data_IF_037215415190
#
_entry.id   IF_037215415190
#
_cell.length_a   1.000
_cell.length_b   1.000
_cell.length_c   1.000
_cell.angle_alpha   90.00
_cell.angle_beta   90.00
_cell.angle_gamma   90.00
#
_symmetry.space_group_name_H-M   'P 1'
#
loop_
_entity.id
_entity.type
_entity.pdbx_description
1 polymer ?
#
# COMPACT_ATOMS: atom_id res chain seq x y z
N UNK A 1 8.55 -5.81 -11.55
CA UNK A 1 8.92 -6.23 -10.06
C UNK A 1 8.17 -6.74 -8.93
N UNK A 2 7.81 -7.64 -8.58
CA UNK A 2 7.09 -7.29 -7.19
C UNK A 2 7.43 -7.07 -5.93
N UNK A 3 6.61 -6.36 -5.06
CA UNK A 3 6.58 -5.66 -4.16
C UNK A 3 7.84 -6.55 -2.90
N UNK A 4 7.60 -7.60 -2.60
CA UNK A 4 8.22 -8.59 -2.26
C UNK A 4 9.75 -8.67 -2.52
N UNK A 5 9.60 -8.48 -4.06
CA UNK A 5 11.32 -8.29 -4.69
C UNK A 5 12.04 -7.03 -4.26
N UNK A 6 11.14 -5.96 -4.54
CA UNK A 6 11.61 -4.23 -4.22
C UNK A 6 12.36 -4.52 -2.87
N UNK A 7 11.48 -5.37 -1.71
CA UNK A 7 11.60 -4.92 -0.54
C UNK A 7 13.11 -5.54 0.26
N UNK A 8 13.21 -6.71 -0.41
CA UNK A 8 14.54 -7.39 -0.97
C UNK A 8 15.69 -6.73 -0.90
N UNK A 9 15.67 -6.16 -2.39
CA UNK A 9 16.75 -5.35 -2.67
C UNK A 9 16.76 -4.17 -1.72
N UNK A 10 15.66 -3.61 -1.25
CA UNK A 10 16.22 -2.20 -0.26
C UNK A 10 16.93 -3.44 1.17
N UNK A 11 17.18 -4.70 1.54
CA UNK A 11 17.66 -5.37 2.63
C UNK A 11 16.89 -5.47 3.56
N UNK A 12 15.30 -5.38 3.07
CA UNK A 12 14.16 -5.64 4.31
C UNK A 12 14.34 -6.97 4.68
N UNK A 13 14.20 -7.64 6.21
CA UNK A 13 13.96 -8.67 6.37
C UNK A 13 12.66 -9.37 6.08
N UNK A 14 12.66 -10.74 5.80
CA UNK A 14 11.13 -11.53 5.59
C UNK A 14 10.48 -11.23 6.58
N UNK A 15 11.06 -11.31 8.11
CA UNK A 15 10.03 -10.83 9.06
C UNK A 15 9.51 -9.73 9.24
N UNK A 16 10.02 -8.30 8.32
CA UNK A 16 9.47 -6.75 8.23
C UNK A 16 8.23 -6.67 8.13
N UNK A 17 7.85 -5.63 9.30
CA UNK A 17 6.47 -5.70 9.58
C UNK A 17 6.03 -3.70 9.08
N UNK A 18 5.19 -3.75 8.44
CA UNK A 18 4.90 -2.06 7.74
C UNK A 18 3.57 -1.67 8.76
N UNK A 19 3.87 -0.91 9.57
CA UNK A 19 2.74 0.32 9.77
C UNK A 19 2.18 1.42 8.77
N UNK A 20 0.36 1.04 8.35
CA UNK A 20 0.05 1.74 7.35
C UNK A 20 -1.30 2.14 8.34
N UNK A 21 -2.15 2.92 7.38
CA UNK A 21 -3.68 3.28 7.68
C UNK A 21 -4.22 2.82 6.96
N UNK A 22 -5.74 1.85 7.03
CA UNK A 22 -6.68 1.35 6.62
C UNK A 22 -7.17 2.98 5.15
N UNK A 23 -7.67 3.11 4.39
CA UNK A 23 -8.07 4.09 3.20
C UNK A 23 -9.20 3.52 2.88
N UNK A 24 -9.49 2.28 2.52
CA UNK A 24 -10.76 1.99 1.92
C UNK A 24 -10.34 0.55 2.27
N UNK A 25 -11.80 -0.01 2.32
CA UNK A 25 -12.27 -1.86 2.88
C UNK A 25 -13.14 -2.81 1.65
N UNK A 26 -13.15 -3.91 2.84
CA UNK A 26 -14.20 -4.68 2.06
C UNK A 26 -15.64 -3.71 0.77
N UNK A 27 -16.17 -4.49 0.16
CA UNK A 27 -17.25 -3.61 -0.69
C UNK A 27 -16.68 -1.88 -0.87
N UNK A 28 -15.53 -1.33 -1.00
CA UNK A 28 -15.26 -0.08 -1.89
C UNK A 28 -15.00 -0.59 -2.97
N UNK A 29 -14.81 0.35 -3.93
CA UNK A 29 -14.19 0.32 -5.36
C UNK A 29 -12.70 1.13 -5.14
N UNK A 30 -11.81 -0.23 -5.54
CA UNK A 30 -10.87 0.82 -5.99
C UNK A 30 -9.59 0.73 -7.23
N UNK A 31 -9.42 1.99 -7.66
CA UNK A 31 -9.30 2.04 -9.03
C UNK A 31 -7.40 2.78 -9.06
N UNK A 32 -6.59 1.90 -9.89
CA UNK A 32 -5.61 2.57 -9.86
C UNK A 32 -5.27 2.83 -11.61
N UNK A 33 -4.98 4.05 -12.11
CA UNK A 33 -5.26 4.53 -13.30
C UNK A 33 -3.27 5.26 -13.60
N UNK A 34 -2.73 4.99 -14.24
CA UNK A 34 -1.07 5.35 -14.53
C UNK A 34 -0.79 5.06 -12.89
N UNK A 35 -0.25 6.60 -12.79
CA UNK A 35 -0.03 6.81 -11.29
C UNK A 35 -0.97 7.01 -9.98
N UNK A 36 -2.32 7.47 -10.63
CA UNK A 36 -3.29 7.88 -10.03
C UNK A 36 -3.98 6.44 -9.24
N UNK A 37 -4.22 6.81 -7.58
CA UNK A 37 -5.04 5.62 -7.12
C UNK A 37 -6.17 6.24 -6.71
N UNK A 38 -7.49 5.80 -6.39
CA UNK A 38 -8.39 6.59 -5.79
C UNK A 38 -9.41 5.20 -5.19
N UNK A 39 -10.25 5.80 -4.26
CA UNK A 39 -11.24 4.95 -3.83
C UNK A 39 -12.32 6.33 -3.71
N UNK A 40 -13.66 5.52 -2.73
CA UNK A 40 -14.88 6.56 -3.18
C UNK A 40 -14.32 8.36 -1.85
N UNK A 41 -13.38 7.68 -1.36
CA UNK A 41 -13.42 8.80 -0.40
C UNK A 41 -11.92 9.65 -0.52
N UNK A 42 -11.34 9.17 -1.67
CA UNK A 42 -10.16 9.90 -1.81
C UNK A 42 -9.02 9.62 -2.88
N UNK A 43 -8.00 10.28 -3.12
CA UNK A 43 -7.01 9.61 -4.39
C UNK A 43 -5.71 10.30 -3.58
N UNK A 44 -4.64 9.07 -4.20
CA UNK A 44 -2.94 9.18 -4.29
C UNK A 44 -1.96 9.39 -5.10
N UNK A 45 -1.12 10.05 -5.32
CA UNK A 45 -0.20 9.69 -6.61
C UNK A 45 0.48 8.79 -6.18
N UNK A 46 1.21 7.80 -7.21
CA UNK A 46 2.00 6.94 -7.05
C UNK A 46 3.66 7.61 -7.46
N UNK A 47 4.67 6.87 -7.12
CA UNK A 47 5.67 7.48 -8.05
C UNK A 47 5.93 6.14 -8.85
N UNK A 48 7.09 6.57 -9.94
CA UNK A 48 7.32 5.77 -10.88
C UNK A 48 8.59 5.02 -10.21
N UNK A 49 9.20 6.13 -9.77
CA UNK A 49 10.79 5.50 -9.13
C UNK A 49 10.89 5.91 -7.81
N UNK A 50 11.57 5.33 -7.20
CA UNK A 50 12.29 5.88 -5.81
C UNK A 50 13.04 6.25 -5.95
N UNK A 51 14.00 7.06 -4.84
CA UNK A 51 14.77 8.08 -4.77
C UNK A 51 16.53 7.55 -5.15
N UNK A 52 16.21 6.11 -5.70
CA UNK A 52 17.85 5.76 -6.10
C UNK A 52 17.69 5.69 -7.43
N UNK A 53 16.07 5.76 -7.97
CA UNK A 53 15.65 6.16 -9.71
C UNK A 53 15.37 4.92 -9.76
N UNK A 54 15.04 3.49 -8.72
CA UNK A 54 14.74 2.07 -9.18
C UNK A 54 13.01 2.32 -9.07
N UNK A 55 12.73 1.20 -10.18
CA UNK A 55 11.34 1.27 -11.10
C UNK A 55 10.59 0.84 -10.07
N UNK A 56 9.25 1.60 -9.50
CA UNK A 56 9.05 0.92 -8.56
C UNK A 56 7.51 0.16 -8.97
N UNK A 57 7.01 -1.27 -8.06
CA UNK A 57 6.11 -2.33 -8.12
C UNK A 57 4.63 -1.39 -8.97
N UNK A 58 4.00 -1.88 -10.02
CA UNK A 58 2.44 -1.07 -10.13
C UNK A 58 1.65 -1.85 -10.33
N UNK A 59 0.63 -1.98 -10.50
CA UNK A 59 -0.94 -2.50 -10.71
C UNK A 59 -1.85 -1.56 -11.36
N UNK A 60 -2.65 -2.26 -12.19
CA UNK A 60 -3.60 -1.37 -12.96
C UNK A 60 -4.85 -1.89 -12.74
N UNK A 61 -6.12 -0.65 -12.94
CA UNK A 61 -7.94 -1.45 -13.05
C UNK A 61 -8.40 -1.17 -12.15
N UNK A 62 -9.88 -1.05 -12.12
CA UNK A 62 -10.78 -0.91 -11.04
C UNK A 62 -11.16 -2.51 -10.72
N UNK A 63 -11.09 -2.04 -9.27
CA UNK A 63 -11.65 -3.49 -8.93
C UNK A 63 -12.87 -3.19 -7.55
N UNK A 64 -13.67 -3.21 -6.86
CA UNK A 64 -14.31 -3.95 -5.86
C UNK A 64 -13.54 -4.49 -4.60
N UNK A 65 -13.55 -4.16 -3.59
CA UNK A 65 -12.59 -4.92 -2.99
C UNK A 65 -13.23 -5.75 -2.14
N UNK A 66 -12.89 -6.98 -2.00
CA UNK A 66 -13.50 -8.36 -1.77
C UNK A 66 -13.57 -8.97 -0.52
N UNK A 67 -14.37 -9.61 0.27
CA UNK A 67 -14.61 -9.72 1.56
C UNK A 67 -14.03 -9.94 2.72
N UNK A 68 -12.53 -9.19 2.72
CA UNK A 68 -11.49 -9.16 3.47
C UNK A 68 -9.95 -8.50 3.00
N UNK A 69 -10.40 -7.41 1.98
CA UNK A 69 -9.14 -6.52 1.23
C UNK A 69 -9.42 -5.53 2.19
N UNK A 70 -8.13 -4.78 1.96
CA UNK A 70 -8.06 -3.38 2.47
C UNK A 70 -7.03 -2.43 1.75
N UNK A 71 -7.37 -1.50 1.72
CA UNK A 71 -6.47 -0.49 0.82
C UNK A 71 -5.37 0.50 1.96
N UNK A 72 -4.11 0.19 2.10
CA UNK A 72 -3.52 0.65 2.97
C UNK A 72 -2.41 1.78 2.45
N UNK A 73 -2.73 2.95 2.91
CA UNK A 73 -1.61 3.75 3.24
C UNK A 73 -0.85 4.83 3.96
N UNK A 74 0.34 4.89 3.70
CA UNK A 74 1.10 5.74 4.88
C UNK A 74 0.95 7.24 4.85
N UNK A 75 1.19 7.88 5.77
CA UNK A 75 1.07 9.42 5.56
C UNK A 75 1.94 10.34 4.57
N UNK A 76 3.09 9.35 4.65
CA UNK A 76 3.93 10.34 3.66
C UNK A 76 4.08 9.64 2.10
N UNK A 77 4.19 11.01 1.08
CA UNK A 77 4.46 10.78 -0.23
C UNK A 77 5.78 9.40 -0.72
N UNK A 78 6.50 9.64 0.22
CA UNK A 78 7.06 8.45 0.28
C UNK A 78 7.16 6.91 0.56
N UNK A 79 5.70 6.93 1.56
CA UNK A 79 5.65 5.40 2.19
C UNK A 79 5.54 4.73 0.76
N UNK A 80 6.16 3.33 1.05
CA UNK A 80 6.28 2.12 0.30
C UNK A 80 4.69 1.13 0.64
N UNK A 81 3.70 1.72 0.12
CA UNK A 81 2.58 0.90 0.72
C UNK A 81 1.28 0.49 -0.67
N UNK A 82 0.67 0.20 -0.68
CA UNK A 82 -1.13 -0.04 -1.34
C UNK A 82 -0.37 0.91 -3.09
N UNK A 83 0.32 1.72 -2.77
CA UNK A 83 0.61 2.63 -4.31
C UNK A 83 1.19 1.45 -4.90
N UNK A 84 2.15 0.59 -4.46
CA UNK A 84 2.63 -0.05 -5.25
C UNK A 84 2.21 -1.51 -5.27
N UNK A 85 2.05 -1.58 -4.09
CA UNK A 85 1.47 -3.88 -4.10
C UNK A 85 -0.09 -3.95 -4.18
N UNK A 86 -0.88 -2.59 -4.75
CA UNK A 86 -2.28 -2.94 -4.61
C UNK A 86 -3.12 -3.08 -2.88
N UNK A 87 -4.37 -3.72 -3.18
CA UNK A 87 -4.82 -4.00 -2.01
C UNK A 87 -4.39 -4.87 -1.61
N UNK A 88 -4.36 -5.21 0.01
CA UNK A 88 -3.82 -6.47 0.97
C UNK A 88 -4.91 -7.42 1.46
N UNK A 89 -4.85 -8.30 1.57
CA UNK A 89 -5.57 -9.51 2.25
C UNK A 89 -5.67 -8.72 3.80
N UNK A 90 -6.62 -9.50 4.17
CA UNK A 90 -6.74 -9.60 5.86
C UNK A 90 -6.27 -10.18 6.78
N UNK A 91 -5.43 -11.40 5.87
CA UNK A 91 -4.75 -12.27 6.40
C UNK A 91 -3.41 -11.56 6.30
N UNK A 92 -2.92 -10.75 5.64
CA UNK A 92 -1.67 -9.91 5.87
C UNK A 92 -1.52 -9.22 6.70
N UNK A 93 -2.41 -8.70 7.57
CA UNK A 93 -2.68 -8.27 8.87
C UNK A 93 -2.26 -8.68 10.07
N UNK A 94 -1.71 -8.61 11.11
CA UNK A 94 -1.39 -9.02 12.23
C UNK A 94 -1.71 -8.42 13.34
N UNK A 95 -2.45 -7.25 12.91
CA UNK A 95 -2.96 -6.24 13.99
C UNK A 95 -3.21 -4.88 14.19
N UNK A 96 -3.84 -4.37 14.96
CA UNK A 96 -3.94 -2.64 15.28
C UNK A 96 -2.82 -2.52 15.93
N UNK A 97 -2.06 -1.28 15.24
CA UNK A 97 -1.41 -0.65 16.73
C UNK A 97 -1.73 0.46 16.97
N UNK A 98 -1.88 0.41 18.22
CA UNK A 98 -2.33 1.63 19.46
C UNK A 98 -1.19 1.66 19.94
N UNK A 99 -1.24 3.10 19.67
CA UNK A 99 -0.06 4.54 20.25
C UNK A 99 -0.26 4.45 21.95
N UNK A 100 0.96 4.38 22.73
CA UNK A 100 0.65 3.90 24.49
C UNK A 100 1.08 5.42 24.88
N UNK A 101 2.49 6.26 23.64
CA UNK A 101 2.88 7.07 24.69
C UNK A 101 3.83 7.75 23.61
N UNK A 102 3.32 9.46 23.54
CA UNK A 102 3.84 10.17 22.75
C UNK A 102 4.46 11.62 23.82
N UNK A 103 5.76 12.09 23.25
CA UNK A 103 6.49 13.34 23.80
C UNK A 103 5.54 14.73 23.25
#
# INVERSE_FOLDING_TARGET
MSARSYLDELGASADARLLKRIAAGPGEEVCRDGARVSWPRGAVVARVADRRGRALPTWSGCRRLTGDEFLLLGDTATSFDSRYFGPAPRAAIHGIYKEVWRW
#
